data_IF_873458362384
#
_entry.id   IF_873458362384
#
_cell.length_a   1.000
_cell.length_b   1.000
_cell.length_c   1.000
_cell.angle_alpha   90.00
_cell.angle_beta   90.00
_cell.angle_gamma   90.00
#
_symmetry.space_group_name_H-M   'P 1'
#
loop_
_entity.id
_entity.type
_entity.pdbx_description
1 polymer ?
#
# COMPACT_ATOMS: atom_id res chain seq x y z
N UNK A 1 0.18 23.13 49.96
CA UNK A 1 -0.25 22.02 49.23
C UNK A 1 0.85 21.81 48.30
N UNK A 2 1.86 21.57 48.37
CA UNK A 2 3.51 21.23 47.78
C UNK A 2 3.86 20.81 46.30
N UNK A 3 3.97 21.11 45.70
CA UNK A 3 4.15 20.68 44.10
C UNK A 3 4.29 19.17 43.87
N UNK A 4 5.02 18.56 44.54
CA UNK A 4 5.28 17.44 44.87
C UNK A 4 3.73 16.69 44.97
N UNK A 5 2.64 16.88 45.67
CA UNK A 5 1.39 16.50 45.84
C UNK A 5 0.62 16.50 44.58
N UNK A 6 1.03 17.55 43.64
CA UNK A 6 0.31 17.65 42.57
C UNK A 6 0.91 16.66 41.57
N UNK A 7 2.33 16.57 41.08
CA UNK A 7 3.17 15.76 40.25
C UNK A 7 2.48 14.34 40.63
N UNK A 8 2.75 13.68 41.77
CA UNK A 8 2.25 12.39 42.41
C UNK A 8 0.57 12.31 42.14
N UNK A 9 -0.14 13.12 41.78
CA UNK A 9 -1.65 13.08 41.37
C UNK A 9 -1.45 12.99 40.35
N UNK A 10 -0.67 13.17 39.12
CA UNK A 10 -0.97 13.32 37.86
C UNK A 10 0.43 12.17 37.62
N UNK A 11 0.70 11.36 38.39
CA UNK A 11 1.65 10.27 38.30
C UNK A 11 1.12 9.05 37.83
N UNK A 12 0.00 9.20 38.81
CA UNK A 12 -1.20 7.67 39.08
C UNK A 12 -2.59 8.12 37.77
N UNK A 13 -2.45 8.52 36.91
CA UNK A 13 -3.11 8.39 35.83
C UNK A 13 -2.79 7.01 34.84
N UNK A 14 -3.47 5.99 35.15
CA UNK A 14 -2.88 4.75 34.61
C UNK A 14 -3.83 4.51 33.46
N UNK A 15 -3.35 5.21 31.76
CA UNK A 15 -4.30 4.84 30.76
C UNK A 15 -3.74 3.45 30.33
N UNK A 16 -4.83 2.43 30.86
CA UNK A 16 -4.67 1.44 30.32
C UNK A 16 -5.14 1.57 28.85
N UNK A 17 -4.18 1.16 28.10
CA UNK A 17 -3.89 0.84 26.27
C UNK A 17 -4.81 -0.56 26.57
N UNK A 18 -5.61 -1.36 25.80
CA UNK A 18 -5.85 -2.15 25.84
C UNK A 18 -4.84 -3.25 24.93
N UNK A 19 -5.02 -4.43 25.17
CA UNK A 19 -3.97 -5.18 24.87
C UNK A 19 -3.96 -5.70 23.29
N UNK A 20 -3.32 -5.13 22.73
CA UNK A 20 -2.87 -5.59 21.36
C UNK A 20 -2.88 -7.06 21.34
N UNK A 21 -4.24 -7.97 21.19
CA UNK A 21 -3.83 -9.38 20.56
C UNK A 21 -3.23 -9.64 18.78
N UNK A 22 -2.37 -9.84 19.25
CA UNK A 22 -1.05 -10.01 18.39
C UNK A 22 -1.43 -11.97 17.86
N UNK A 23 -2.59 -11.88 17.43
CA UNK A 23 -2.95 -13.61 16.72
C UNK A 23 -1.69 -14.33 15.79
N UNK A 24 -0.93 -14.33 16.58
CA UNK A 24 0.18 -15.25 15.62
C UNK A 24 -0.40 -16.64 15.47
N UNK A 25 -0.91 -17.14 14.56
CA UNK A 25 -1.19 -18.18 13.83
C UNK A 25 -0.62 -18.72 12.82
N UNK A 26 0.41 -19.47 13.21
CA UNK A 26 1.04 -20.24 12.79
C UNK A 26 0.30 -21.11 11.92
N UNK A 27 0.21 -21.73 10.91
CA UNK A 27 -0.26 -22.60 10.06
C UNK A 27 0.42 -23.39 9.58
N UNK A 28 1.59 -24.34 9.85
CA UNK A 28 2.09 -25.42 9.55
C UNK A 28 1.15 -25.53 8.15
N UNK A 29 2.14 -24.93 6.70
CA UNK A 29 1.48 -25.32 5.60
C UNK A 29 2.91 -26.71 5.31
N UNK A 30 3.04 -27.76 5.71
CA UNK A 30 3.59 -29.33 5.23
C UNK A 30 2.83 -29.73 4.16
N UNK A 31 3.32 -29.33 3.04
CA UNK A 31 2.64 -30.00 1.07
C UNK A 31 2.66 -29.78 0.63
N UNK A 32 4.10 -29.60 0.13
CA UNK A 32 4.80 -29.62 -1.00
C UNK A 32 5.27 -30.39 -2.03
N UNK A 33 4.54 -32.13 -1.74
CA UNK A 33 5.14 -33.06 -2.18
C UNK A 33 3.91 -33.16 -3.73
N UNK A 34 2.61 -32.41 -3.40
CA UNK A 34 1.80 -32.73 -4.64
C UNK A 34 1.80 -31.70 -6.03
N UNK A 35 2.21 -31.06 -6.00
CA UNK A 35 2.37 -29.47 -7.33
C UNK A 35 3.15 -30.01 -8.31
N UNK A 36 4.47 -31.18 -7.96
CA UNK A 36 5.39 -32.01 -9.05
C UNK A 36 4.86 -32.24 -9.40
N UNK A 37 3.74 -33.22 -9.22
CA UNK A 37 3.08 -34.63 -9.69
C UNK A 37 1.80 -33.86 -10.97
N UNK A 38 1.41 -32.69 -10.30
CA UNK A 38 0.65 -32.28 -11.46
C UNK A 38 1.35 -31.50 -12.48
N UNK A 39 2.05 -30.90 -12.25
CA UNK A 39 3.21 -30.54 -13.46
C UNK A 39 3.56 -31.62 -14.23
N UNK A 40 4.10 -32.67 -14.48
CA UNK A 40 4.41 -34.12 -14.89
C UNK A 40 3.45 -34.69 -15.49
N UNK A 41 2.35 -34.81 -14.93
CA UNK A 41 1.04 -35.08 -15.85
C UNK A 41 0.56 -33.72 -16.80
N UNK A 42 0.46 -32.87 -16.77
CA UNK A 42 0.49 -31.73 -17.52
C UNK A 42 1.05 -32.30 -18.82
N UNK A 43 2.17 -32.07 -18.86
CA UNK A 43 3.16 -32.50 -19.19
C UNK A 43 3.29 -33.50 -20.38
N UNK A 44 2.80 -34.80 -20.03
CA UNK A 44 2.48 -36.28 -20.63
C UNK A 44 1.45 -36.17 -21.40
N UNK A 45 0.28 -35.23 -20.68
CA UNK A 45 -0.82 -34.91 -21.72
C UNK A 45 -0.77 -34.30 -22.40
N UNK A 46 0.42 -33.06 -22.72
CA UNK A 46 0.75 -32.82 -23.97
C UNK A 46 1.13 -33.48 -24.81
N UNK A 47 1.51 -34.33 -24.88
CA UNK A 47 2.53 -35.41 -26.02
C UNK A 47 2.05 -36.54 -26.54
N UNK A 48 0.93 -36.54 -26.37
CA UNK A 48 -0.15 -37.72 -26.64
C UNK A 48 -1.46 -37.14 -27.62
N UNK A 49 -1.51 -35.88 -27.95
CA UNK A 49 -2.67 -35.16 -28.37
C UNK A 49 -1.93 -34.52 -30.25
N UNK A 50 -1.08 -35.24 -31.11
CA UNK A 50 -0.73 -34.82 -32.38
C UNK A 50 -1.07 -36.05 -33.40
N UNK A 51 -2.37 -36.23 -33.66
CA UNK A 51 -2.74 -37.05 -34.12
C UNK A 51 -4.01 -36.51 -35.19
N UNK A 52 -3.86 -35.29 -35.92
CA UNK A 52 -5.24 -34.95 -36.57
C UNK A 52 -4.83 -35.49 -37.80
N UNK A 53 -6.12 -36.17 -38.51
CA UNK A 53 -6.56 -36.49 -39.97
C UNK A 53 -5.97 -35.12 -40.62
N UNK A 54 -5.60 -35.79 -41.71
CA UNK A 54 -5.40 -34.98 -43.07
C UNK A 54 -6.75 -34.64 -43.94
N UNK A 55 -7.45 -33.20 -43.75
CA UNK A 55 -8.68 -32.69 -44.21
C UNK A 55 -8.09 -31.36 -44.85
N UNK A 56 -7.62 -31.43 -45.99
CA UNK A 56 -8.24 -30.45 -46.99
C UNK A 56 -8.87 -30.44 -47.93
N UNK A 57 -9.85 -29.14 -47.90
CA UNK A 57 -9.99 -28.16 -48.98
C UNK A 57 -9.94 -26.88 -48.45
N UNK A 58 -9.11 -25.94 -48.92
CA UNK A 58 -8.72 -24.83 -49.51
C UNK A 58 -10.09 -23.84 -49.66
N UNK A 59 -9.25 -22.20 -48.71
CA UNK A 59 -9.87 -21.15 -49.49
C UNK A 59 -9.31 -20.22 -48.99
N UNK A 60 -7.67 -20.70 -48.65
CA UNK A 60 -6.63 -19.74 -47.86
C UNK A 60 -6.10 -18.52 -48.41
N UNK A 61 -6.33 -17.68 -47.91
CA UNK A 61 -5.58 -16.46 -48.13
C UNK A 61 -4.17 -17.03 -46.88
N UNK A 62 -3.10 -16.22 -47.22
CA UNK A 62 -2.19 -16.56 -46.10
C UNK A 62 -2.45 -15.74 -44.65
N UNK A 63 -2.89 -16.58 -43.92
CA UNK A 63 -2.96 -16.15 -42.16
C UNK A 63 -1.69 -15.44 -41.93
N UNK A 64 -2.29 -14.33 -41.68
CA UNK A 64 -1.31 -13.00 -40.82
C UNK A 64 -1.80 -13.32 -39.29
N UNK A 65 -0.45 -13.16 -38.52
CA UNK A 65 -0.62 -13.29 -37.10
C UNK A 65 -0.89 -12.17 -36.55
N UNK A 66 -1.19 -11.51 -35.53
CA UNK A 66 -2.04 -10.16 -34.48
C UNK A 66 -0.79 -9.30 -35.17
N UNK A 67 0.50 -9.67 -34.50
CA UNK A 67 1.68 -9.23 -34.99
C UNK A 67 1.80 -8.69 -36.15
N UNK A 68 1.67 -9.27 -37.00
CA UNK A 68 1.44 -9.00 -38.46
C UNK A 68 0.56 -7.69 -39.27
N UNK A 69 -0.64 -8.35 -38.32
CA UNK A 69 -1.95 -7.05 -38.63
C UNK A 69 -1.10 -6.02 -37.98
N UNK A 70 -0.67 -5.70 -36.86
CA UNK A 70 -0.72 -4.63 -36.04
C UNK A 70 0.68 -3.97 -36.97
N UNK A 71 1.52 -4.58 -37.28
CA UNK A 71 2.58 -4.23 -37.84
C UNK A 71 2.41 -3.10 -39.13
N UNK A 72 1.34 -3.98 -40.31
CA UNK A 72 0.61 -3.60 -41.84
C UNK A 72 0.37 -2.30 -41.42
N UNK A 73 -0.68 -1.97 -40.18
CA UNK A 73 -1.40 -1.12 -40.07
C UNK A 73 -0.89 0.30 -39.79
N UNK A 74 -1.27 1.08 -40.34
CA UNK A 74 -0.93 3.02 -39.62
C UNK A 74 -0.83 3.07 -38.32
N UNK A 75 -0.30 3.71 -37.79
CA UNK A 75 -0.34 4.56 -36.13
C UNK A 75 1.35 2.85 -35.32
N UNK A 76 0.67 3.66 -34.01
CA UNK A 76 1.98 3.13 -33.43
C UNK A 76 2.00 1.63 -33.27
N UNK A 77 3.34 0.88 -33.04
CA UNK A 77 3.69 -0.41 -32.91
C UNK A 77 2.85 -0.72 -31.29
N UNK A 78 2.95 -2.25 -31.15
CA UNK A 78 2.43 -2.14 -29.68
C UNK A 78 3.85 -2.09 -28.65
N UNK A 79 5.37 -1.76 -29.08
CA UNK A 79 6.05 -1.65 -28.27
C UNK A 79 6.15 0.08 -28.15
N UNK A 80 5.98 0.31 -29.28
CA UNK A 80 5.85 2.33 -28.94
C UNK A 80 4.91 2.49 -28.21
N UNK A 81 3.82 1.98 -28.01
CA UNK A 81 2.69 2.54 -26.80
C UNK A 81 3.31 2.50 -25.76
N UNK A 82 3.54 4.08 -25.46
CA UNK A 82 3.72 4.45 -23.77
C UNK A 82 3.02 5.13 -23.05
N UNK A 83 2.07 4.83 -22.32
CA UNK A 83 0.92 5.64 -21.54
C UNK A 83 1.68 6.41 -20.30
N UNK A 84 1.71 8.09 -20.00
CA UNK A 84 2.06 8.50 -19.37
C UNK A 84 1.58 8.72 -18.12
N UNK A 85 1.47 8.37 -16.65
CA UNK A 85 0.44 8.09 -15.67
C UNK A 85 0.67 9.71 -15.36
N UNK A 86 -0.87 10.33 -15.14
CA UNK A 86 -0.77 11.70 -15.12
C UNK A 86 -0.46 11.78 -13.11
N UNK A 87 0.58 12.31 -12.74
CA UNK A 87 0.76 12.08 -11.61
C UNK A 87 2.31 12.64 -11.47
N UNK A 88 2.58 13.83 -10.44
CA UNK A 88 3.61 14.36 -10.01
C UNK A 88 3.94 12.90 -9.02
N UNK A 89 5.88 12.47 -8.90
CA UNK A 89 6.24 11.38 -7.79
C UNK A 89 5.80 12.27 -6.66
N UNK A 90 5.26 11.54 -5.97
CA UNK A 90 4.86 11.79 -4.50
C UNK A 90 3.13 12.12 -3.96
N UNK A 91 2.56 12.47 -5.41
CA UNK A 91 0.67 12.12 -4.93
C UNK A 91 -0.13 10.70 -5.30
N UNK A 92 -0.70 10.26 -4.49
CA UNK A 92 -1.46 9.67 -4.14
C UNK A 92 -2.48 9.62 -5.94
N UNK A 93 -2.66 8.49 -6.63
CA UNK A 93 -3.60 8.80 -7.87
C UNK A 93 -5.21 8.95 -7.39
N UNK A 94 -4.93 10.60 -7.25
CA UNK A 94 -6.55 11.27 -6.88
C UNK A 94 -7.77 11.27 -8.16
N UNK A 95 -8.17 10.23 -8.78
CA UNK A 95 -9.28 10.34 -9.89
C UNK A 95 -9.40 8.81 -10.02
N UNK A 96 -10.30 8.68 -10.41
CA UNK A 96 -10.94 7.83 -11.30
C UNK A 96 -10.50 7.64 -12.85
N UNK A 97 -9.77 7.06 -13.21
CA UNK A 97 -9.26 6.68 -14.52
C UNK A 97 -9.71 5.88 -15.49
N UNK A 98 -10.79 6.57 -16.48
CA UNK A 98 -11.74 5.79 -17.38
C UNK A 98 -10.58 5.28 -18.47
N UNK A 99 -11.26 3.73 -18.89
CA UNK A 99 -9.99 3.30 -20.07
C UNK A 99 -10.30 4.10 -21.30
N UNK A 100 -11.27 4.93 -21.27
CA UNK A 100 -11.39 6.45 -22.48
C UNK A 100 -10.28 7.05 -22.56
N UNK A 101 -9.89 7.81 -21.08
CA UNK A 101 -8.59 8.26 -21.08
C UNK A 101 -7.11 7.79 -21.51
N UNK A 102 -6.92 6.18 -20.81
CA UNK A 102 -6.00 5.29 -21.38
C UNK A 102 -5.93 5.64 -22.82
N UNK A 103 -6.86 5.34 -23.58
CA UNK A 103 -6.78 5.25 -24.87
C UNK A 103 -5.85 6.68 -25.44
N UNK A 104 -6.90 8.24 -24.74
CA UNK A 104 -6.06 9.27 -25.25
C UNK A 104 -5.23 9.30 -24.94
N UNK A 105 -4.26 9.23 -23.70
CA UNK A 105 -3.18 9.73 -23.43
C UNK A 105 -1.89 8.07 -24.20
N UNK A 106 -2.51 7.33 -24.41
CA UNK A 106 -1.95 6.56 -25.35
C UNK A 106 -1.87 7.09 -26.68
N UNK A 107 -2.41 7.81 -26.81
CA UNK A 107 -2.29 8.68 -28.61
C UNK A 107 -3.05 8.09 -29.53
N UNK A 108 -3.72 6.37 -29.37
CA UNK A 108 -4.04 5.36 -30.09
C UNK A 108 -4.83 6.48 -31.27
N UNK A 109 -4.81 6.12 -32.53
CA UNK A 109 -5.68 6.51 -34.08
C UNK A 109 -6.77 5.79 -33.28
N UNK A 110 -7.58 7.20 -34.10
CA UNK A 110 -9.52 7.27 -34.01
C UNK A 110 -9.64 5.66 -35.26
N UNK A 111 -10.15 5.31 -34.56
CA UNK A 111 -11.04 3.91 -35.99
C UNK A 111 -12.08 4.03 -36.19
N UNK A 112 -13.02 4.14 -36.94
CA UNK A 112 -14.15 4.24 -37.57
C UNK A 112 -14.93 3.41 -37.14
N UNK A 113 -14.77 2.13 -36.63
CA UNK A 113 -15.60 1.03 -35.96
C UNK A 113 -14.33 0.43 -34.83
N UNK A 114 -14.72 0.99 -33.39
CA UNK A 114 -14.17 0.42 -32.38
C UNK A 114 -14.26 -1.26 -32.21
N UNK A 115 -13.17 -1.71 -31.18
CA UNK A 115 -13.12 -2.74 -30.55
C UNK A 115 -14.61 -2.60 -29.74
N UNK A 116 -14.77 -1.52 -28.73
CA UNK A 116 -15.84 -1.58 -28.12
C UNK A 116 -17.12 -1.65 -28.66
N UNK A 117 -16.74 -0.55 -29.63
CA UNK A 117 -18.63 -1.04 -30.71
C UNK A 117 -18.47 -2.87 -30.84
N UNK A 118 -17.09 -3.04 -31.85
CA UNK A 118 -17.48 -5.01 -31.79
C UNK A 118 -18.21 -5.24 -30.23
N UNK A 119 -17.45 -5.57 -29.32
CA UNK A 119 -18.02 -6.01 -28.26
C UNK A 119 -19.81 -5.72 -27.97
N UNK A 120 -20.24 -4.20 -28.43
CA UNK A 120 -21.53 -4.16 -28.08
C UNK A 120 -21.91 -5.11 -28.85
N UNK A 121 -21.74 -5.07 -29.99
CA UNK A 121 -22.41 -5.56 -31.25
C UNK A 121 -22.13 -7.68 -31.25
N UNK A 122 -21.10 -7.93 -30.33
CA UNK A 122 -21.20 -9.35 -29.22
C UNK A 122 -22.36 -9.41 -28.46
N UNK A 123 -22.59 -8.60 -27.38
CA UNK A 123 -23.49 -8.47 -26.19
C UNK A 123 -24.93 -8.43 -27.11
N UNK A 124 -24.56 -8.10 -28.18
CA UNK A 124 -26.63 -8.38 -28.76
C UNK A 124 -26.75 -9.07 -29.22
N UNK A 125 -26.00 -9.97 -29.44
CA UNK A 125 -26.26 -11.49 -30.05
C UNK A 125 -26.61 -12.69 -28.76
N UNK A 126 -27.64 -13.23 -29.22
CA UNK A 126 -28.09 -14.07 -28.40
C UNK A 126 -27.34 -15.03 -27.29
N UNK A 127 -27.00 -14.81 -26.29
CA UNK A 127 -26.00 -15.58 -25.61
C UNK A 127 -26.02 -17.75 -25.30
N UNK A 128 -27.53 -18.25 -26.27
CA UNK A 128 -27.16 -19.31 -26.22
C UNK A 128 -26.36 -19.70 -27.56
N UNK A 129 -26.44 -18.75 -28.04
CA UNK A 129 -25.98 -19.19 -29.70
C UNK A 129 -24.54 -19.78 -29.27
N UNK A 130 -24.29 -20.87 -30.37
CA UNK A 130 -23.06 -21.86 -30.31
C UNK A 130 -21.96 -20.38 -30.93
N UNK A 131 -20.65 -20.69 -30.22
CA UNK A 131 -19.71 -19.85 -30.89
C UNK A 131 -19.03 -19.85 -32.19
N UNK A 132 -19.15 -20.59 -33.01
CA UNK A 132 -18.94 -20.56 -34.26
C UNK A 132 -20.10 -19.92 -35.40
N UNK A 133 -21.07 -20.06 -34.76
CA UNK A 133 -22.68 -19.33 -35.34
C UNK A 133 -22.15 -17.70 -34.93
N UNK A 134 -22.21 -17.29 -33.74
CA UNK A 134 -21.33 -15.92 -33.29
C UNK A 134 -20.36 -15.26 -34.35
N UNK A 135 -19.53 -16.18 -34.37
CA UNK A 135 -18.56 -15.40 -35.29
C UNK A 135 -19.00 -15.57 -36.52
N UNK A 136 -19.79 -16.54 -37.11
CA UNK A 136 -20.44 -16.75 -38.47
C UNK A 136 -21.19 -15.12 -38.85
N UNK A 137 -22.17 -14.89 -37.98
CA UNK A 137 -22.70 -13.64 -37.54
C UNK A 137 -22.12 -12.71 -38.15
N UNK A 138 -21.12 -12.45 -37.01
CA UNK A 138 -19.86 -11.43 -37.28
C UNK A 138 -19.51 -10.97 -38.18
N UNK A 139 -18.79 -12.52 -39.04
CA UNK A 139 -17.80 -12.22 -40.15
C UNK A 139 -18.92 -11.58 -41.11
N UNK A 140 -20.41 -12.05 -41.62
CA UNK A 140 -20.65 -11.95 -42.50
C UNK A 140 -21.98 -10.31 -42.37
N UNK A 141 -21.81 -9.81 -40.68
CA UNK A 141 -22.16 -8.86 -40.18
C UNK A 141 -21.28 -7.38 -40.69
N UNK A 142 -19.94 -7.38 -40.65
CA UNK A 142 -18.42 -7.23 -40.85
C UNK A 142 -18.02 -6.95 -42.32
N UNK A 143 -18.29 -8.24 -43.07
CA UNK A 143 -18.39 -8.24 -44.73
C UNK A 143 -19.52 -7.15 -45.13
N UNK A 144 -20.46 -6.96 -44.92
CA UNK A 144 -21.69 -5.85 -44.85
C UNK A 144 -20.96 -4.58 -44.40
N UNK A 145 -20.81 -4.25 -43.39
CA UNK A 145 -20.07 -2.78 -43.10
C UNK A 145 -18.78 -2.72 -43.34
N UNK A 146 -18.02 -3.37 -43.68
CA UNK A 146 -16.51 -3.00 -44.16
C UNK A 146 -16.49 -2.31 -45.64
N UNK A 147 -17.09 -2.45 -46.11
CA UNK A 147 -17.23 -1.87 -47.53
C UNK A 147 -17.51 -0.19 -47.69
N UNK A 148 -18.51 -0.43 -46.40
CA UNK A 148 -19.09 1.56 -46.35
C UNK A 148 -18.55 2.46 -44.59
N UNK A 149 -18.07 1.57 -43.59
CA UNK A 149 -17.03 1.81 -42.51
C UNK A 149 -15.72 1.32 -42.61
N UNK A 150 -15.38 0.83 -43.56
CA UNK A 150 -13.56 0.35 -43.68
C UNK A 150 -13.63 -0.31 -42.17
N UNK A 151 -14.86 -0.64 -41.97
CA UNK A 151 -14.90 -1.87 -40.48
C UNK A 151 -14.16 -2.90 -41.20
N UNK A 152 -12.98 -3.34 -41.47
CA UNK A 152 -12.25 -4.78 -41.21
C UNK A 152 -12.31 -5.75 -39.96
N UNK A 153 -11.73 -6.96 -40.44
CA UNK A 153 -11.61 -7.56 -38.72
C UNK A 153 -10.06 -7.36 -38.57
N UNK A 154 -9.39 -7.16 -39.61
CA UNK A 154 -7.88 -6.77 -39.27
C UNK A 154 -7.61 -5.62 -38.47
N UNK A 155 -8.90 -4.35 -39.03
CA UNK A 155 -8.64 -3.01 -38.39
C UNK A 155 -9.35 -2.90 -36.90
N UNK A 156 -10.07 -4.18 -36.59
CA UNK A 156 -10.78 -4.17 -35.23
C UNK A 156 -9.98 -4.84 -34.13
N UNK A 157 -9.28 -5.92 -35.17
CA UNK A 157 -8.06 -6.88 -34.17
C UNK A 157 -7.08 -5.65 -34.19
N UNK A 158 -6.34 -4.79 -34.50
CA UNK A 158 -5.41 -3.93 -34.25
C UNK A 158 -5.58 -3.01 -33.27
N UNK A 159 -7.24 -2.34 -33.61
CA UNK A 159 -7.53 -1.69 -32.56
C UNK A 159 -7.65 -2.08 -31.26
N UNK A 160 -7.82 -3.39 -31.17
CA UNK A 160 -8.25 -4.33 -29.91
C UNK A 160 -6.57 -4.38 -29.09
N UNK A 161 -5.74 -4.99 -29.99
CA UNK A 161 -4.42 -5.19 -29.72
C UNK A 161 -3.74 -4.01 -28.99
N UNK A 162 -3.55 -2.55 -29.83
CA UNK A 162 -3.51 -1.17 -29.34
C UNK A 162 -4.31 -0.87 -27.98
N UNK A 163 -5.24 -1.29 -27.80
CA UNK A 163 -5.80 -0.63 -26.56
C UNK A 163 -5.63 -1.81 -25.40
N UNK A 164 -5.35 -2.91 -25.45
CA UNK A 164 -4.48 -3.68 -24.42
C UNK A 164 -3.18 -3.41 -24.11
N UNK A 165 -2.19 -2.71 -25.28
CA UNK A 165 -1.21 -2.48 -25.00
C UNK A 165 -1.01 -1.06 -24.07
N UNK A 166 -1.82 -0.12 -24.02
CA UNK A 166 -2.27 0.95 -24.09
C UNK A 166 -2.52 0.35 -22.26
N UNK A 167 -3.39 -0.52 -22.01
CA UNK A 167 -3.89 -0.51 -20.57
C UNK A 167 -3.05 -1.43 -19.64
N UNK A 168 -2.06 -1.92 -20.82
CA UNK A 168 -1.17 -2.84 -20.18
C UNK A 168 -0.35 -1.84 -19.64
N UNK A 169 0.61 -1.04 -20.34
CA UNK A 169 1.30 -0.08 -19.99
C UNK A 169 1.27 1.13 -19.19
N UNK A 170 -0.30 0.97 -19.51
CA UNK A 170 -0.86 2.06 -18.15
C UNK A 170 -0.61 1.37 -16.83
N UNK A 171 -0.89 0.04 -16.53
CA UNK A 171 -0.80 -1.04 -15.69
C UNK A 171 0.58 -1.09 -15.00
N UNK A 172 1.67 -1.26 -15.85
CA UNK A 172 2.79 -1.14 -15.73
C UNK A 172 3.47 0.37 -15.10
N UNK A 173 3.03 1.18 -15.61
CA UNK A 173 4.06 2.53 -15.29
C UNK A 173 3.05 3.08 -13.69
N UNK A 174 2.23 2.61 -13.13
CA UNK A 174 0.89 2.51 -12.03
C UNK A 174 1.49 1.89 -11.31
N UNK A 175 1.97 0.27 -11.60
CA UNK A 175 3.19 -0.21 -10.21
C UNK A 175 4.19 0.58 -9.99
N UNK A 176 5.19 0.66 -11.33
CA UNK A 176 6.34 1.24 -10.69
C UNK A 176 6.30 2.64 -10.05
N UNK A 177 5.23 3.39 -10.18
CA UNK A 177 4.88 4.71 -9.48
C UNK A 177 5.01 4.54 -7.66
N UNK A 178 3.87 3.27 -7.75
CA UNK A 178 3.34 2.67 -6.53
C UNK A 178 4.76 2.07 -5.29
N UNK A 179 5.40 1.37 -6.29
CA UNK A 179 6.56 0.67 -5.92
C UNK A 179 7.57 1.98 -5.76
N UNK A 180 7.94 3.31 -6.07
CA UNK A 180 8.76 4.22 -6.24
C UNK A 180 7.91 5.25 -4.97
N UNK A 181 6.88 5.18 -4.79
CA UNK A 181 6.04 6.12 -3.60
C UNK A 181 6.19 5.05 -2.50
N UNK A 182 6.11 3.68 -2.50
CA UNK A 182 6.34 3.20 -1.39
C UNK A 182 7.80 3.07 -0.32
N UNK A 183 8.51 2.67 -1.65
CA UNK A 183 10.41 2.82 -1.24
C UNK A 183 10.59 3.83 -0.73
N UNK A 184 9.81 5.14 -0.78
CA UNK A 184 10.62 6.46 -0.51
C UNK A 184 9.66 6.69 0.80
N UNK A 185 8.68 6.56 0.78
CA UNK A 185 7.92 6.62 2.08
C UNK A 185 8.35 5.84 3.27
N UNK A 186 8.48 4.22 3.24
CA UNK A 186 9.73 3.62 3.76
C UNK A 186 10.97 3.94 4.50
N UNK A 187 11.70 4.38 3.66
CA UNK A 187 12.77 5.25 4.09
C UNK A 187 12.63 6.13 4.48
N UNK A 188 11.49 6.80 4.35
CA UNK A 188 11.15 8.12 5.93
C UNK A 188 10.94 7.89 6.91
N UNK A 189 10.46 6.83 7.13
CA UNK A 189 9.50 6.03 7.95
C UNK A 189 10.72 5.88 8.78
N UNK A 190 11.71 4.60 8.11
CA UNK A 190 12.98 4.50 8.99
C UNK A 190 13.66 5.43 9.38
N UNK A 191 13.71 6.25 8.94
CA UNK A 191 14.64 7.86 9.07
C UNK A 191 13.57 8.58 10.51
N UNK A 192 12.40 8.49 10.46
CA UNK A 192 12.01 9.03 11.54
C UNK A 192 12.07 7.99 12.96
N UNK A 193 11.75 7.02 12.94
CA UNK A 193 11.75 5.85 13.84
C UNK A 193 13.60 6.35 14.50
N UNK A 194 14.58 6.27 13.67
CA UNK A 194 16.31 6.49 14.68
C UNK A 194 15.84 7.76 15.11
N UNK A 195 15.16 8.98 14.39
CA UNK A 195 15.27 10.10 15.09
C UNK A 195 14.49 9.93 16.14
N UNK A 196 13.23 9.08 16.62
CA UNK A 196 12.53 8.89 17.73
C UNK A 196 13.46 8.36 18.60
N UNK A 197 14.40 7.08 18.59
CA UNK A 197 14.84 6.32 19.19
C UNK A 197 16.22 7.63 19.87
N UNK A 198 16.60 8.26 19.13
CA UNK A 198 17.61 9.26 19.38
C UNK A 198 17.33 10.00 20.28
N UNK A 199 15.93 10.99 20.31
CA UNK A 199 15.34 11.65 21.13
C UNK A 199 14.78 10.12 22.42
N UNK A 200 14.37 9.55 22.07
CA UNK A 200 14.47 8.80 23.54
C UNK A 200 15.30 8.45 24.62
N UNK A 201 16.29 8.22 23.91
CA UNK A 201 17.87 7.69 24.59
C UNK A 201 18.36 9.49 25.41
N UNK A 202 18.03 10.25 24.51
CA UNK A 202 18.28 11.86 25.32
C UNK A 202 17.34 12.70 26.73
N UNK A 203 16.30 11.76 26.37
CA UNK A 203 15.18 12.22 27.53
C UNK A 203 15.46 11.05 28.87
N UNK A 204 16.37 9.89 28.61
CA UNK A 204 16.67 8.95 29.50
C UNK A 204 17.66 9.63 30.16
N UNK A 205 18.68 9.99 29.27
CA UNK A 205 20.34 10.66 30.05
C UNK A 205 19.49 11.98 30.74
N UNK A 206 19.08 12.99 30.08
CA UNK A 206 18.10 14.01 30.90
C UNK A 206 17.91 13.68 32.35
N UNK A 207 16.71 12.69 32.22
CA UNK A 207 16.24 11.95 33.81
C UNK A 207 17.47 11.30 34.64
N UNK A 208 18.55 11.07 33.97
CA UNK A 208 19.53 9.94 34.64
C UNK A 208 20.20 11.25 35.25
N UNK A 209 20.52 12.63 34.74
CA UNK A 209 21.28 13.60 35.14
C UNK A 209 20.52 14.21 36.10
N UNK A 210 19.02 14.85 35.76
CA UNK A 210 18.28 15.37 36.64
C UNK A 210 18.05 14.25 38.37
N UNK A 211 18.13 13.20 38.10
CA UNK A 211 18.47 12.26 39.55
C UNK A 211 19.44 12.27 40.17
N UNK A 212 20.81 12.31 39.60
CA UNK A 212 22.25 12.30 40.14
C UNK A 212 22.47 13.87 41.26
N UNK A 213 21.59 14.75 40.08
CA UNK A 213 21.39 16.15 40.38
C UNK A 213 21.38 16.26 42.02
N UNK A 214 19.64 15.78 41.82
CA UNK A 214 18.98 15.49 43.18
C UNK A 214 19.61 14.77 44.33
N UNK A 215 19.98 13.64 44.03
CA UNK A 215 20.84 12.81 45.03
C UNK A 215 22.15 13.78 45.70
N UNK A 216 22.83 14.73 44.60
CA UNK A 216 23.82 15.50 45.35
C UNK A 216 23.17 16.53 46.44
N UNK A 217 22.40 16.97 45.62
CA UNK A 217 21.91 18.25 46.26
C UNK A 217 21.08 17.53 47.76
N UNK A 218 20.47 16.46 47.94
CA UNK A 218 19.98 15.78 49.24
C UNK A 218 21.33 15.51 50.10
N UNK A 219 21.83 14.96 49.71
CA UNK A 219 23.30 14.69 50.30
C UNK A 219 23.94 16.03 51.01
N UNK A 220 24.34 17.10 49.67
CA UNK A 220 24.79 18.32 50.95
C UNK A 220 23.61 18.59 51.75
N UNK A 221 22.48 19.10 51.29
CA UNK A 221 21.76 19.57 52.36
C UNK A 221 21.70 18.67 53.36
N UNK A 222 21.38 17.30 53.65
CA UNK A 222 21.78 16.53 54.97
C UNK A 222 22.97 17.24 55.77
N UNK A 223 24.40 17.28 55.41
CA UNK A 223 25.48 17.90 55.75
C UNK A 223 25.41 19.16 56.33
N UNK A 224 24.78 20.19 55.72
CA UNK A 224 24.30 21.40 55.94
C UNK A 224 23.55 21.46 57.37
N UNK A 225 22.18 20.31 57.11
CA UNK A 225 21.39 20.26 58.56
C UNK A 225 22.08 19.62 59.55
N UNK A 226 23.11 18.80 59.68
CA UNK A 226 23.92 18.15 60.14
C UNK A 226 24.47 19.68 61.30
N UNK A 227 25.12 20.33 60.47
CA UNK A 227 26.20 22.09 61.00
C UNK A 227 25.07 22.38 61.57
N UNK A 228 23.92 22.93 61.31
CA UNK A 228 22.96 23.68 61.59
C UNK A 228 22.12 22.94 63.23
N UNK A 229 21.81 21.52 63.30
CA UNK A 229 21.90 20.74 64.09
C UNK A 229 22.64 21.12 65.28
N UNK A 230 24.28 20.70 65.47
CA UNK A 230 25.33 21.25 66.37
C UNK A 230 24.97 22.39 66.67
N UNK A 231 24.89 23.63 66.18
CA UNK A 231 24.35 24.77 66.56
C UNK A 231 23.54 25.22 67.32
N UNK A 232 22.29 24.46 67.37
CA UNK A 232 20.99 24.29 67.43
C UNK A 232 20.96 23.99 69.09
N UNK A 233 21.82 23.12 69.78
CA UNK A 233 22.03 22.36 70.35
C UNK A 233 22.17 22.98 72.18
N UNK A 234 23.47 23.67 71.75
CA UNK A 234 23.97 24.76 72.31
C UNK A 234 23.32 26.12 72.93
N UNK A 235 22.30 26.53 72.17
CA UNK A 235 21.30 27.35 72.71
C UNK A 235 20.90 26.88 73.75
N UNK A 236 21.02 27.48 75.40
CA UNK A 236 19.71 27.37 76.18
C UNK A 236 18.75 27.61 75.77
N UNK A 237 17.57 27.11 76.70
CA UNK A 237 16.23 27.69 76.31
C UNK A 237 15.98 28.66 77.06
N UNK A 238 15.80 29.67 76.55
CA UNK A 238 16.54 31.58 76.40
C UNK A 238 15.50 31.43 77.82
N UNK A 239 16.19 32.34 79.40
CA UNK A 239 15.48 32.74 79.68
C UNK A 239 13.87 33.53 80.11
N UNK A 240 14.02 34.02 78.75
CA UNK A 240 12.90 34.94 78.40
C UNK A 240 11.64 33.77 77.86
N UNK A 241 11.64 32.88 77.44
CA UNK A 241 10.53 31.93 77.15
C UNK A 241 9.75 31.40 78.49
N UNK A 242 8.74 32.51 78.90
CA UNK A 242 7.79 32.59 79.78
C UNK A 242 7.44 30.73 80.02
N UNK A 243 7.83 30.13 81.09
CA UNK A 243 7.32 28.88 81.60
C UNK A 243 5.54 29.26 82.17
N UNK A 244 4.89 28.94 81.11
CA UNK A 244 3.11 29.17 81.67
C UNK A 244 2.39 29.66 80.42
N UNK A 245 2.48 29.56 79.36
CA UNK A 245 0.50 29.42 78.98
C UNK A 245 -0.02 27.91 78.99
N UNK A 246 -0.33 27.60 80.03
CA UNK A 246 -1.23 25.98 79.53
C UNK A 246 -1.82 25.95 78.71
N UNK A 247 -1.92 25.07 77.68
CA UNK A 247 -3.09 24.10 77.25
C UNK A 247 -4.27 24.90 77.66
N UNK A 248 -5.10 25.03 77.59
CA UNK A 248 -6.85 24.88 77.93
C UNK A 248 -7.24 24.02 76.53
N UNK A 249 -7.48 23.02 77.39
CA UNK A 249 -8.20 21.81 76.46
C UNK A 249 -9.69 22.00 76.24
N UNK A 250 -9.54 21.83 74.87
CA UNK A 250 -10.37 22.09 73.95
C UNK A 250 -11.27 20.93 73.77
N UNK A 251 -12.02 20.13 74.54
CA UNK A 251 -13.07 19.41 74.18
C UNK A 251 -14.10 19.18 73.38
N UNK A 252 -14.45 19.00 72.16
CA UNK A 252 -15.70 19.38 71.40
C UNK A 252 -16.44 17.92 71.82
N UNK A 253 -17.72 18.28 72.08
CA UNK A 253 -19.04 17.46 71.88
C UNK A 253 -19.13 17.34 70.36
#
# INVERSE_FOLDING_TARGET
MNLRDAMRKAAGLVVELPPETVKSEGDEFAGSSDLDDVLARVEQSAQHSSAVPDAEPNMGGPTKTVEQIVRDAEGPNLDEIKVATPGEAGAAPAGEVTPAKIYEMAHLPATPFTAEQMLDMLASLPSELPLDTKRQTVKVTLGSLGKSLGATPETIVTDASRKLAALNAYIENLSKQADGFVTHTETEIAALQAQIEEKRKAILGARQKVQRMTQMCDQESHRIDDVLEFFSLDVPPSKYAAPGSHEAEHKPQ
#
